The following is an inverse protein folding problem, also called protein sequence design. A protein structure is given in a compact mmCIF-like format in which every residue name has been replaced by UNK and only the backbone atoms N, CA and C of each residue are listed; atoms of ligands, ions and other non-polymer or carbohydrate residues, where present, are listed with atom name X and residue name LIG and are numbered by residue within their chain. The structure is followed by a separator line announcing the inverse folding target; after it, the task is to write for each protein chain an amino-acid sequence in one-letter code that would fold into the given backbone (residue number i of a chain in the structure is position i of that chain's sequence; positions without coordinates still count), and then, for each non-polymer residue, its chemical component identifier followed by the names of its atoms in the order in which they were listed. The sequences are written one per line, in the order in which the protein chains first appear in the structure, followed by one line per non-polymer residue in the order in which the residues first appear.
data_IF_983687938740
#
_entry.id   IF_983687938740
#
_cell.length_a   1.000
_cell.length_b   1.000
_cell.length_c   1.000
_cell.angle_alpha   90.00
_cell.angle_beta   90.00
_cell.angle_gamma   90.00
#
_symmetry.space_group_name_H-M   'P 1'
#
loop_
_entity.id
_entity.type
_entity.pdbx_description
1 polymer ?
#
# COMPACT_ATOMS: atom_id res chain seq x y z
N UNK A 1 -22.26 -79.39 -17.85
CA UNK A 1 -20.99 -78.91 -17.72
C UNK A 1 -20.94 -77.60 -17.86
N UNK A 2 -19.77 -76.81 -17.15
CA UNK A 2 -20.57 -75.22 -17.02
C UNK A 2 -18.97 -75.13 -18.11
N UNK A 3 -19.14 -73.65 -18.52
CA UNK A 3 -18.10 -73.26 -18.81
C UNK A 3 -17.81 -71.83 -18.65
N UNK A 4 -16.46 -72.23 -18.20
CA UNK A 4 -15.94 -71.00 -16.84
C UNK A 4 -15.59 -69.75 -17.87
N UNK A 5 -16.37 -68.52 -17.16
CA UNK A 5 -16.26 -67.07 -17.21
C UNK A 5 -14.96 -67.39 -16.51
N UNK A 6 -14.05 -66.47 -17.63
CA UNK A 6 -12.63 -65.99 -17.87
C UNK A 6 -12.70 -65.14 -17.17
N UNK A 7 -11.98 -64.69 -15.75
CA UNK A 7 -11.60 -63.76 -14.77
C UNK A 7 -10.65 -62.54 -14.86
N UNK A 8 -10.68 -62.89 -16.41
CA UNK A 8 -9.31 -61.57 -16.95
C UNK A 8 -9.78 -60.22 -17.59
N UNK A 9 -11.12 -60.30 -17.92
CA UNK A 9 -11.82 -59.12 -19.05
C UNK A 9 -12.01 -57.77 -17.58
N UNK A 10 -13.17 -58.95 -16.53
CA UNK A 10 -13.45 -58.18 -15.40
C UNK A 10 -12.38 -57.59 -14.52
N UNK A 11 -11.07 -57.70 -13.78
CA UNK A 11 -10.14 -57.19 -13.76
C UNK A 11 -9.38 -56.19 -14.88
N UNK A 12 -9.50 -56.32 -15.68
CA UNK A 12 -8.89 -54.91 -16.35
C UNK A 12 -9.89 -54.14 -16.87
N UNK A 13 -10.86 -54.51 -17.08
CA UNK A 13 -12.42 -53.19 -16.30
C UNK A 13 -12.17 -52.82 -15.25
N UNK A 14 -12.08 -53.22 -14.14
CA UNK A 14 -11.69 -52.76 -12.54
C UNK A 14 -10.69 -52.00 -12.79
N UNK A 15 -9.42 -52.21 -13.26
CA UNK A 15 -8.23 -51.29 -13.21
C UNK A 15 -8.42 -50.07 -14.49
N UNK A 16 -9.13 -50.48 -15.57
CA UNK A 16 -9.82 -49.36 -16.64
C UNK A 16 -10.39 -48.27 -15.65
N UNK A 17 -11.20 -48.57 -14.69
CA UNK A 17 -12.24 -47.77 -14.31
C UNK A 17 -11.63 -46.96 -12.82
N UNK A 18 -10.80 -47.78 -12.21
CA UNK A 18 -9.67 -47.33 -11.10
C UNK A 18 -8.93 -46.62 -11.70
N UNK A 19 -8.09 -46.39 -12.90
CA UNK A 19 -7.06 -45.77 -13.64
C UNK A 19 -8.02 -44.49 -14.07
N UNK A 20 -8.97 -44.43 -14.32
CA UNK A 20 -10.27 -43.19 -14.97
C UNK A 20 -10.52 -42.17 -13.56
N UNK A 21 -10.78 -43.24 -12.17
CA UNK A 21 -11.08 -42.07 -11.09
C UNK A 21 -9.71 -41.25 -10.53
N UNK A 22 -8.64 -41.93 -10.65
CA UNK A 22 -7.36 -41.36 -10.54
C UNK A 22 -6.95 -40.38 -11.55
N UNK A 23 -7.40 -40.03 -12.56
CA UNK A 23 -7.36 -39.00 -13.86
C UNK A 23 -8.25 -37.59 -13.55
N UNK A 24 -9.20 -37.64 -12.43
CA UNK A 24 -9.86 -36.80 -11.63
C UNK A 24 -9.57 -35.53 -11.37
N UNK A 25 -7.94 -35.59 -11.04
CA UNK A 25 -7.37 -34.49 -10.03
C UNK A 25 -6.35 -33.38 -11.27
N UNK A 26 -6.92 -33.37 -12.24
CA UNK A 26 -6.21 -31.80 -12.81
C UNK A 26 -6.78 -30.73 -12.83
N UNK A 27 -7.83 -30.68 -12.39
CA UNK A 27 -9.07 -29.64 -11.78
C UNK A 27 -8.24 -28.29 -11.09
N UNK A 28 -7.91 -29.17 -9.92
CA UNK A 28 -7.11 -28.14 -8.98
C UNK A 28 -5.87 -27.40 -9.27
N UNK A 29 -4.77 -28.49 -9.99
CA UNK A 29 -3.70 -27.63 -10.89
C UNK A 29 -3.78 -26.90 -11.86
N UNK A 30 -5.13 -26.84 -12.68
CA UNK A 30 -5.23 -25.73 -13.45
C UNK A 30 -5.68 -24.60 -13.08
N UNK A 31 -6.24 -25.14 -11.83
CA UNK A 31 -7.14 -24.07 -11.48
C UNK A 31 -6.28 -22.78 -10.14
N UNK A 32 -5.09 -23.57 -9.50
CA UNK A 32 -4.39 -23.14 -8.89
C UNK A 32 -3.01 -22.12 -10.01
N UNK A 33 -2.75 -22.68 -11.56
CA UNK A 33 -2.27 -21.99 -11.93
C UNK A 33 -3.12 -20.97 -12.92
N UNK A 34 -3.99 -20.86 -12.85
CA UNK A 34 -5.36 -19.88 -13.21
C UNK A 34 -4.95 -18.99 -12.32
N UNK A 35 -5.42 -19.10 -11.07
CA UNK A 35 -5.35 -17.92 -10.15
C UNK A 35 -4.17 -17.40 -9.63
N UNK A 36 -3.03 -17.97 -9.93
CA UNK A 36 -1.27 -17.16 -9.90
C UNK A 36 -0.84 -16.57 -11.30
N UNK A 37 -1.50 -16.71 -12.41
CA UNK A 37 -1.26 -16.27 -13.69
C UNK A 37 -2.30 -14.85 -13.44
N UNK A 38 -3.60 -15.24 -13.36
CA UNK A 38 -4.29 -13.72 -12.41
C UNK A 38 -4.01 -12.82 -11.68
N UNK A 39 -3.40 -13.43 -10.94
CA UNK A 39 -2.87 -12.34 -9.60
C UNK A 39 -1.61 -11.51 -9.93
N UNK A 40 -0.74 -12.29 -11.09
CA UNK A 40 0.36 -11.55 -11.62
C UNK A 40 -0.06 -10.47 -12.71
N UNK A 41 -1.15 -10.71 -13.39
CA UNK A 41 -1.77 -10.24 -14.38
C UNK A 41 -2.21 -8.77 -13.88
N UNK A 42 -2.83 -8.88 -12.78
CA UNK A 42 -3.74 -8.00 -12.05
C UNK A 42 -2.98 -6.92 -11.35
N UNK A 43 -1.69 -7.24 -11.02
CA UNK A 43 -0.30 -6.42 -10.08
C UNK A 43 0.34 -6.30 -11.05
N UNK A 44 0.31 -6.40 -12.41
CA UNK A 44 1.60 -6.21 -13.82
C UNK A 44 0.83 -4.66 -14.22
N UNK A 45 -0.74 -5.22 -14.28
CA UNK A 45 -1.80 -4.14 -14.80
C UNK A 45 -1.91 -2.61 -14.17
N UNK A 46 -1.57 -3.11 -12.64
CA UNK A 46 -1.80 -1.88 -11.47
C UNK A 46 -0.43 -1.08 -11.65
N UNK A 47 0.64 -2.12 -11.92
CA UNK A 47 2.14 -1.84 -11.65
C UNK A 47 2.41 -0.29 -12.70
N UNK A 48 2.12 -1.08 -14.43
CA UNK A 48 1.79 -0.18 -15.36
C UNK A 48 0.88 0.80 -15.18
N UNK A 49 0.05 0.69 -14.75
CA UNK A 49 -1.10 2.17 -14.82
C UNK A 49 -0.54 3.02 -13.61
N UNK A 50 0.44 2.95 -12.26
CA UNK A 50 1.24 3.75 -11.58
C UNK A 50 2.26 4.81 -12.74
N UNK A 51 2.86 3.45 -13.57
CA UNK A 51 4.08 3.99 -13.96
C UNK A 51 3.61 5.14 -15.62
N UNK A 52 2.68 4.70 -15.76
CA UNK A 52 1.62 5.30 -16.83
C UNK A 52 1.39 6.33 -16.56
N UNK A 53 0.42 6.70 -14.80
CA UNK A 53 0.06 8.10 -14.67
C UNK A 53 1.51 9.39 -13.93
N UNK A 54 2.86 8.60 -13.82
CA UNK A 54 3.96 9.27 -13.50
C UNK A 54 4.15 10.13 -15.42
N UNK A 55 4.11 9.07 -15.74
CA UNK A 55 4.82 9.74 -17.33
C UNK A 55 4.18 10.82 -17.93
N UNK A 56 1.63 10.42 -17.64
CA UNK A 56 0.85 11.66 -17.96
C UNK A 56 1.53 12.77 -16.72
N UNK A 57 1.79 12.50 -15.55
CA UNK A 57 2.00 13.81 -14.65
C UNK A 57 3.19 14.38 -15.31
N UNK A 58 4.22 13.91 -15.95
CA UNK A 58 5.73 14.41 -16.16
C UNK A 58 5.17 15.58 -17.55
N UNK A 59 4.24 14.81 -18.42
CA UNK A 59 3.51 15.41 -19.60
C UNK A 59 2.42 16.20 -19.38
N UNK A 60 2.16 16.43 -18.22
CA UNK A 60 0.42 17.32 -17.87
C UNK A 60 -0.81 17.09 -18.24
N UNK A 61 -0.91 15.75 -18.60
CA UNK A 61 -1.19 15.11 -19.01
C UNK A 61 -2.67 14.68 -17.64
N UNK A 62 -4.00 14.27 -18.53
CA UNK A 62 -5.03 13.63 -16.90
C UNK A 62 -4.21 12.55 -16.28
N UNK A 63 -4.53 12.50 -15.15
CA UNK A 63 -4.08 11.09 -14.23
C UNK A 63 -5.59 10.42 -14.30
N UNK A 64 -5.74 9.08 -14.83
CA UNK A 64 -6.41 8.26 -14.89
C UNK A 64 -6.50 7.01 -14.55
N UNK A 65 -7.14 5.94 -13.53
CA UNK A 65 -7.07 4.74 -13.09
C UNK A 65 -8.18 3.99 -13.83
N UNK A 66 -7.68 2.83 -14.09
CA UNK A 66 -8.60 1.66 -14.82
C UNK A 66 -8.66 0.51 -13.71
N UNK A 67 -9.59 0.10 -13.51
CA UNK A 67 -9.43 -1.42 -12.26
C UNK A 67 -10.28 -1.91 -13.49
N UNK A 68 -9.48 -3.55 -12.76
CA UNK A 68 -10.30 -4.66 -13.00
C UNK A 68 -11.49 -4.94 -12.44
N UNK A 69 -12.69 -4.70 -12.55
CA UNK A 69 -13.61 -5.01 -11.41
C UNK A 69 -13.76 -6.47 -11.41
N UNK A 70 -13.85 -7.31 -12.33
CA UNK A 70 -14.21 -8.61 -12.08
C UNK A 70 -13.06 -9.58 -13.67
N UNK A 71 -13.56 -10.56 -13.20
CA UNK A 71 -12.76 -11.90 -14.37
C UNK A 71 -13.51 -12.79 -14.37
N UNK A 72 -14.03 -13.36 -15.06
CA UNK A 72 -15.33 -14.73 -15.30
C UNK A 72 -14.28 -15.57 -16.22
N UNK A 73 -13.77 -16.40 -15.78
CA UNK A 73 -13.44 -17.58 -16.23
C UNK A 73 -14.26 -19.01 -16.74
N UNK A 74 -14.92 -18.82 -17.67
CA UNK A 74 -15.63 -20.49 -18.21
C UNK A 74 -14.69 -21.49 -18.84
N UNK A 75 -14.32 -22.51 -18.06
CA UNK A 75 -13.94 -23.50 -18.88
C UNK A 75 -14.39 -24.62 -19.17
N UNK A 76 -14.21 -25.28 -20.62
CA UNK A 76 -15.15 -26.28 -21.47
C UNK A 76 -13.93 -27.53 -21.59
N UNK A 77 -15.01 -28.20 -20.66
CA UNK A 77 -13.83 -29.91 -20.98
C UNK A 77 -14.89 -30.48 -21.84
N UNK A 78 -14.48 -31.15 -22.89
CA UNK A 78 -15.28 -31.94 -24.10
C UNK A 78 -14.53 -33.00 -24.05
N UNK A 79 -15.07 -34.32 -23.87
CA UNK A 79 -14.46 -35.56 -23.96
C UNK A 79 -15.57 -36.59 -24.97
N UNK A 80 -15.60 -36.15 -25.94
CA UNK A 80 -15.52 -37.28 -27.50
C UNK A 80 -15.00 -38.35 -27.56
N UNK A 81 -16.03 -39.52 -27.44
CA UNK A 81 -16.07 -41.07 -27.85
C UNK A 81 -16.73 -41.18 -28.86
N UNK A 82 -15.91 -41.84 -30.39
CA UNK A 82 -16.56 -42.11 -31.22
C UNK A 82 -16.34 -43.19 -31.92
N UNK A 83 -16.91 -44.20 -32.88
CA UNK A 83 -16.30 -45.01 -33.63
C UNK A 83 -15.69 -44.68 -35.58
N UNK A 84 -15.23 -45.43 -35.24
CA UNK A 84 -14.60 -44.53 -37.24
C UNK A 84 -14.26 -46.58 -38.02
N UNK A 85 -14.32 -46.93 -38.97
CA UNK A 85 -14.38 -47.76 -39.63
C UNK A 85 -12.71 -47.38 -39.71
N UNK A 86 -12.11 -49.29 -39.59
CA UNK A 86 -10.92 -49.19 -39.67
C UNK A 86 -10.09 -48.86 -41.22
N UNK A 87 -8.80 -48.36 -41.12
CA UNK A 87 -8.65 -47.74 -42.33
C UNK A 87 -7.67 -48.85 -42.60
N UNK A 88 -8.81 -50.01 -43.52
CA UNK A 88 -8.13 -50.85 -44.33
C UNK A 88 -9.24 -51.84 -45.10
N UNK A 89 -9.86 -51.52 -45.88
CA UNK A 89 -10.30 -52.11 -47.08
C UNK A 89 -11.69 -52.70 -46.59
N UNK A 90 -12.92 -52.59 -47.25
CA UNK A 90 -14.48 -53.30 -47.29
C UNK A 90 -14.44 -54.78 -47.01
N UNK A 91 -13.31 -55.75 -45.89
CA UNK A 91 -13.79 -57.05 -45.73
C UNK A 91 -12.93 -56.71 -44.01
N UNK A 92 -13.87 -56.00 -43.28
CA UNK A 92 -13.53 -55.48 -41.76
C UNK A 92 -14.62 -54.71 -40.99
N UNK A 93 -15.21 -55.81 -40.71
CA UNK A 93 -16.51 -54.97 -39.39
C UNK A 93 -15.89 -54.52 -38.36
N UNK A 94 -14.71 -53.94 -38.27
CA UNK A 94 -13.91 -53.71 -36.89
C UNK A 94 -14.19 -52.19 -37.30
N UNK A 95 -14.82 -51.72 -35.69
CA UNK A 95 -14.96 -50.45 -35.25
C UNK A 95 -14.05 -49.82 -34.47
N UNK A 96 -12.92 -48.84 -35.18
CA UNK A 96 -11.74 -49.15 -34.34
C UNK A 96 -12.63 -47.42 -33.30
N UNK A 97 -12.18 -47.67 -31.73
CA UNK A 97 -12.78 -46.90 -30.78
C UNK A 97 -11.55 -45.50 -31.13
N UNK A 98 -12.23 -44.08 -31.20
CA UNK A 98 -11.23 -42.50 -31.33
C UNK A 98 -11.94 -42.16 -30.15
N UNK A 99 -11.06 -41.61 -29.23
CA UNK A 99 -11.22 -40.77 -28.09
C UNK A 99 -10.78 -39.52 -28.63
N UNK A 100 -11.44 -38.19 -28.12
CA UNK A 100 -10.75 -36.98 -28.31
C UNK A 100 -11.26 -36.35 -27.07
N UNK A 101 -9.89 -35.22 -26.60
CA UNK A 101 -10.49 -34.31 -25.53
C UNK A 101 -9.78 -32.96 -25.68
N UNK A 102 -10.75 -32.10 -25.67
CA UNK A 102 -10.44 -30.32 -26.17
C UNK A 102 -10.79 -29.68 -24.70
N UNK A 103 -10.03 -29.15 -24.69
CA UNK A 103 -10.20 -28.17 -23.11
C UNK A 103 -10.28 -26.80 -23.79
N UNK A 104 -11.28 -25.99 -23.71
CA UNK A 104 -11.03 -24.53 -24.30
C UNK A 104 -11.53 -23.48 -22.67
N UNK A 105 -10.55 -22.43 -22.83
CA UNK A 105 -10.56 -21.24 -21.72
C UNK A 105 -11.29 -20.11 -22.90
N UNK A 106 -12.53 -19.80 -22.32
CA UNK A 106 -13.08 -18.33 -22.29
C UNK A 106 -13.27 -17.18 -21.33
N UNK A 107 -11.88 -16.74 -20.82
CA UNK A 107 -12.29 -15.23 -20.17
C UNK A 107 -13.13 -14.46 -20.09
N UNK A 108 -13.85 -14.01 -19.75
CA UNK A 108 -14.93 -12.65 -19.77
C UNK A 108 -14.18 -11.89 -18.82
N UNK A 109 -13.24 -10.95 -19.43
CA UNK A 109 -12.85 -9.68 -18.44
C UNK A 109 -13.73 -8.19 -18.47
N UNK A 110 -13.80 -8.07 -17.57
CA UNK A 110 -15.27 -6.81 -16.78
C UNK A 110 -13.65 -5.34 -16.68
N UNK A 111 -13.86 -4.53 -17.48
CA UNK A 111 -12.66 -3.54 -16.99
C UNK A 111 -13.38 -2.15 -16.70
N UNK A 112 -13.48 -1.98 -15.57
CA UNK A 112 -14.57 -0.62 -15.14
C UNK A 112 -13.52 0.41 -14.57
N UNK A 113 -13.78 1.29 -15.42
CA UNK A 113 -12.83 2.70 -14.81
C UNK A 113 -13.14 2.99 -13.42
N UNK A 114 -11.79 3.13 -12.85
CA UNK A 114 -11.90 4.00 -11.22
C UNK A 114 -12.60 5.17 -11.56
N UNK A 115 -13.78 5.48 -11.74
CA UNK A 115 -14.97 6.48 -11.65
C UNK A 115 -15.41 7.00 -10.75
N UNK A 116 -15.63 7.88 -10.59
CA UNK A 116 -16.64 8.67 -9.59
C UNK A 116 -15.85 10.10 -8.55
N UNK A 117 -16.62 10.76 -8.32
CA UNK A 117 -15.88 11.90 -7.52
C UNK A 117 -15.58 11.51 -5.86
N UNK A 118 -16.27 10.35 -5.46
CA UNK A 118 -15.48 9.71 -4.17
C UNK A 118 -14.40 9.45 -4.30
N UNK A 119 -13.51 8.77 -5.70
CA UNK A 119 -12.01 8.70 -6.09
C UNK A 119 -11.19 9.86 -6.45
N UNK A 120 -12.37 10.43 -7.18
CA UNK A 120 -11.40 12.20 -7.21
C UNK A 120 -10.86 12.93 -5.76
N UNK A 121 -12.10 12.82 -5.25
CA UNK A 121 -11.95 13.39 -3.80
C UNK A 121 -10.67 13.00 -3.23
N UNK A 122 -10.86 11.55 -3.21
CA UNK A 122 -9.50 10.96 -2.17
C UNK A 122 -7.96 10.86 -3.08
N UNK A 123 -8.05 11.25 -4.42
CA UNK A 123 -7.34 10.76 -5.11
C UNK A 123 -6.17 12.39 -4.83
N UNK A 124 -7.22 13.55 -4.86
CA UNK A 124 -6.39 15.22 -4.38
C UNK A 124 -6.26 15.44 -3.14
N UNK A 125 -7.34 14.82 -2.20
CA UNK A 125 -7.22 15.13 -0.76
C UNK A 125 -5.74 14.07 -0.64
N UNK A 126 -4.81 15.35 0.47
CA UNK A 126 -3.60 14.68 1.22
C UNK A 126 -3.95 13.80 2.20
N UNK A 127 -2.86 13.05 2.05
CA UNK A 127 -3.11 11.82 3.09
C UNK A 127 -3.15 12.18 4.41
N UNK A 128 -4.18 11.90 5.62
CA UNK A 128 -4.27 11.84 6.54
C UNK A 128 -3.24 11.61 7.58
N UNK A 129 -2.65 11.86 8.20
CA UNK A 129 -1.48 11.60 9.19
C UNK A 129 -1.47 9.72 9.76
N UNK A 130 -2.46 9.57 9.88
CA UNK A 130 -2.70 8.16 10.25
C UNK A 130 -2.39 7.21 9.42
N UNK A 131 -1.97 7.69 7.84
CA UNK A 131 -1.59 6.69 6.80
C UNK A 131 -0.43 6.04 7.18
N UNK A 132 0.42 7.82 7.29
CA UNK A 132 2.06 7.48 7.18
C UNK A 132 2.43 7.13 8.71
N UNK A 133 1.25 7.19 9.87
CA UNK A 133 1.61 6.68 11.31
C UNK A 133 1.98 4.94 11.34
N UNK A 134 0.60 4.91 10.43
CA UNK A 134 0.82 2.96 9.96
C UNK A 134 1.85 2.24 9.35
N UNK A 135 2.48 3.25 8.51
CA UNK A 135 3.79 2.74 8.31
C UNK A 135 4.97 2.85 8.53
N UNK A 136 5.28 4.05 9.20
CA UNK A 136 5.62 4.07 10.59
C UNK A 136 5.95 3.18 11.37
N UNK A 137 4.89 2.79 12.10
CA UNK A 137 4.73 1.09 12.98
C UNK A 137 5.17 0.15 12.50
N UNK A 138 5.19 0.11 11.01
CA UNK A 138 5.57 -1.19 10.06
C UNK A 138 6.69 -0.97 9.97
N UNK A 139 7.47 0.05 10.43
CA UNK A 139 8.94 -0.23 10.37
C UNK A 139 9.22 0.41 8.99
N UNK A 140 8.91 0.77 7.90
CA UNK A 140 9.14 1.71 6.73
C UNK A 140 10.23 2.22 7.29
N UNK A 141 11.35 2.41 5.77
CA UNK A 141 12.09 3.49 6.22
C UNK A 141 11.76 5.11 6.19
N UNK A 142 11.57 6.18 7.56
CA UNK A 142 11.11 6.98 7.68
C UNK A 142 11.49 7.94 6.72
N UNK A 143 13.01 8.12 5.89
CA UNK A 143 13.27 8.39 5.07
C UNK A 143 12.74 8.97 3.28
N UNK A 144 12.22 7.45 3.08
CA UNK A 144 11.80 6.96 1.93
C UNK A 144 10.18 7.83 1.79
N UNK A 145 9.74 7.15 3.24
CA UNK A 145 8.24 7.54 3.09
C UNK A 145 8.02 9.52 3.44
N UNK A 146 8.80 9.76 4.03
CA UNK A 146 9.18 11.22 4.25
C UNK A 146 9.27 12.18 2.86
N UNK A 147 10.08 11.50 2.14
CA UNK A 147 10.37 11.98 1.00
C UNK A 147 9.50 12.03 -0.18
N UNK A 148 8.72 10.70 -0.09
CA UNK A 148 7.88 10.39 -0.91
C UNK A 148 6.39 11.06 -0.63
N UNK A 149 5.73 10.67 0.49
CA UNK A 149 4.52 11.24 1.40
C UNK A 149 4.76 13.04 1.52
N UNK A 150 5.82 13.70 1.94
CA UNK A 150 5.69 15.08 2.23
C UNK A 150 6.10 16.12 1.36
N UNK A 151 5.51 16.96 1.39
CA UNK A 151 5.01 17.93 0.30
C UNK A 151 6.36 19.31 0.83
N UNK A 152 6.19 19.75 2.00
CA UNK A 152 7.32 20.52 2.76
C UNK A 152 7.83 19.93 4.09
N UNK A 153 8.37 20.89 4.72
CA UNK A 153 8.68 20.98 6.41
C UNK A 153 9.07 22.12 6.85
N UNK A 154 7.69 22.22 8.09
CA UNK A 154 7.20 23.70 8.58
C UNK A 154 8.12 23.62 10.09
N UNK A 155 9.62 23.97 9.93
CA UNK A 155 10.28 24.27 11.30
C UNK A 155 9.74 25.31 11.94
N UNK A 156 8.98 25.30 13.52
CA UNK A 156 9.02 26.08 14.82
C UNK A 156 9.99 26.79 15.12
N UNK A 157 10.80 28.00 14.82
CA UNK A 157 11.92 28.72 15.64
C UNK A 157 10.93 29.95 16.52
N UNK A 158 11.69 30.16 17.29
CA UNK A 158 11.11 31.11 18.72
C UNK A 158 10.65 32.48 18.15
N UNK A 159 10.23 32.83 17.11
CA UNK A 159 9.13 33.97 16.14
C UNK A 159 9.03 33.78 14.95
N UNK A 160 9.63 32.96 14.14
CA UNK A 160 9.00 32.43 12.49
C UNK A 160 9.01 31.34 12.33
N UNK A 161 8.14 30.65 11.05
CA UNK A 161 7.74 29.26 10.53
C UNK A 161 8.29 29.60 9.51
N UNK A 162 9.61 28.86 9.20
CA UNK A 162 10.52 29.03 7.99
C UNK A 162 10.21 27.42 7.36
N UNK A 163 9.40 27.83 6.19
CA UNK A 163 8.95 26.18 5.74
C UNK A 163 9.56 26.22 4.54
N UNK A 164 9.90 24.94 4.40
CA UNK A 164 11.33 24.08 3.17
C UNK A 164 10.66 23.19 2.39
N UNK A 165 10.44 23.44 1.36
CA UNK A 165 9.96 22.23 0.27
C UNK A 165 10.59 21.29 -0.18
N UNK A 166 10.33 20.32 -0.75
CA UNK A 166 10.95 18.86 -0.96
C UNK A 166 10.28 18.95 -2.51
N UNK A 167 11.34 20.19 -2.61
CA UNK A 167 11.48 20.22 -4.76
C UNK A 167 12.55 20.75 -5.03
N UNK A 168 13.58 20.15 -5.64
CA UNK A 168 15.16 20.57 -6.38
C UNK A 168 15.10 22.03 -6.68
N UNK A 169 14.02 22.34 -7.06
CA UNK A 169 13.71 23.61 -7.77
C UNK A 169 14.22 24.86 -6.78
N UNK A 170 13.59 24.50 -5.32
CA UNK A 170 14.06 25.42 -4.20
C UNK A 170 15.53 24.84 -3.30
N UNK A 171 16.19 25.39 -3.43
CA UNK A 171 17.90 24.57 -3.47
C UNK A 171 17.98 24.48 -1.75
N UNK A 172 17.41 25.81 -1.24
CA UNK A 172 17.60 26.26 0.10
C UNK A 172 16.59 25.06 0.62
N UNK A 173 15.43 25.29 0.20
CA UNK A 173 14.33 24.64 1.09
C UNK A 173 14.61 23.24 0.74
N UNK A 174 14.90 22.63 -0.20
CA UNK A 174 15.16 21.33 -0.62
C UNK A 174 16.54 20.26 0.02
N UNK A 175 17.32 21.10 0.09
CA UNK A 175 18.13 20.69 0.94
C UNK A 175 18.49 20.59 2.54
N UNK A 176 17.52 21.89 2.93
CA UNK A 176 17.32 21.31 4.55
C UNK A 176 16.64 20.39 4.93
N UNK A 177 15.48 20.30 4.00
CA UNK A 177 14.14 19.15 4.19
C UNK A 177 14.83 17.81 4.00
N UNK A 178 15.66 17.81 3.31
CA UNK A 178 16.70 16.53 2.94
C UNK A 178 17.64 16.16 4.07
N UNK A 179 17.91 17.30 4.54
CA UNK A 179 18.80 17.15 6.00
C UNK A 179 17.91 16.68 7.56
N UNK A 180 16.78 17.22 7.33
CA UNK A 180 16.11 17.00 8.49
C UNK A 180 15.35 15.50 8.62
N UNK A 181 15.17 14.95 7.01
CA UNK A 181 14.66 13.53 6.56
C UNK A 181 16.08 12.67 7.43
N UNK A 182 16.98 13.28 6.80
CA UNK A 182 17.85 12.22 6.73
C UNK A 182 18.44 12.19 8.40
N UNK A 183 18.32 13.19 8.81
CA UNK A 183 18.24 12.99 10.59
C UNK A 183 17.00 12.28 11.62
N UNK A 184 15.88 12.61 11.22
CA UNK A 184 14.88 11.35 11.42
C UNK A 184 15.46 9.77 10.84
N UNK A 185 15.92 9.69 9.76
CA UNK A 185 16.33 8.23 9.50
C UNK A 185 17.49 7.57 10.42
N UNK A 186 18.43 8.48 10.45
CA UNK A 186 19.71 8.32 11.64
C UNK A 186 19.12 8.03 12.95
N UNK A 187 17.81 8.60 13.21
CA UNK A 187 17.19 8.21 14.73
C UNK A 187 16.50 7.00 14.93
N UNK A 188 15.80 6.73 13.56
CA UNK A 188 14.97 5.59 13.09
C UNK A 188 16.26 4.24 12.89
N UNK A 189 17.13 4.42 12.60
CA UNK A 189 18.04 3.23 11.98
C UNK A 189 18.54 2.98 13.47
N UNK A 190 18.29 3.65 14.94
CA UNK A 190 19.11 3.37 16.26
C UNK A 190 17.54 2.54 16.76
N UNK A 191 16.25 2.65 16.14
CA UNK A 191 15.32 2.25 17.01
C UNK A 191 14.79 3.11 17.81
N UNK A 192 15.37 4.70 18.00
CA UNK A 192 15.27 5.66 18.95
C UNK A 192 14.11 6.29 18.15
N UNK A 193 13.43 6.35 17.20
CA UNK A 193 11.88 7.21 16.39
C UNK A 193 11.04 6.67 17.21
N UNK A 194 10.26 7.24 17.83
CA UNK A 194 8.68 6.83 18.35
C UNK A 194 7.87 7.59 17.45
N UNK A 195 6.30 6.91 16.68
CA UNK A 195 5.38 7.90 16.10
C UNK A 195 4.19 7.53 16.57
N UNK A 196 3.95 8.15 17.47
CA UNK A 196 2.80 7.69 18.59
C UNK A 196 1.56 8.98 18.64
N UNK A 197 0.05 8.35 18.65
CA UNK A 197 -0.93 9.53 19.18
C UNK A 197 -0.23 9.99 20.64
N UNK A 198 -0.31 10.84 20.52
CA UNK A 198 -0.61 11.82 22.05
C UNK A 198 -1.91 11.57 22.27
N UNK A 199 -2.29 10.76 23.80
CA UNK A 199 -3.18 10.83 24.30
C UNK A 199 -4.26 12.20 24.61
N UNK A 200 -5.32 12.62 24.38
CA UNK A 200 -5.74 13.68 24.97
C UNK A 200 -6.35 13.37 26.00
N UNK A 201 -6.19 14.03 27.14
CA UNK A 201 -6.97 13.91 28.31
C UNK A 201 -8.46 14.89 28.59
N UNK A 202 -9.57 14.59 28.35
CA UNK A 202 -10.57 15.92 28.46
C UNK A 202 -10.96 15.48 30.00
N UNK A 203 -11.48 16.84 30.79
CA UNK A 203 -11.49 16.51 31.94
C UNK A 203 -13.14 17.22 32.23
N UNK A 204 -14.14 16.67 32.96
CA UNK A 204 -15.06 17.56 32.93
C UNK A 204 -15.65 17.29 34.39
N UNK A 205 -16.14 18.50 34.89
CA UNK A 205 -16.75 18.19 37.25
C UNK A 205 -18.08 18.73 36.71
N UNK A 206 -18.83 17.71 37.27
CA UNK A 206 -20.26 17.69 36.88
C UNK A 206 -20.91 17.24 38.36
N UNK A 207 -21.82 17.94 39.10
CA UNK A 207 -22.61 17.66 40.69
C UNK A 207 -22.80 16.35 40.35
N UNK A 208 -22.67 15.58 41.36
CA UNK A 208 -23.31 14.49 41.60
C UNK A 208 -24.95 14.60 41.69
N UNK A 209 -25.61 15.44 42.24
CA UNK A 209 -27.07 15.61 42.81
C UNK A 209 -27.81 15.92 40.74
N UNK A 210 -26.76 15.83 39.67
CA UNK A 210 -27.10 16.14 38.38
C UNK A 210 -27.30 14.95 37.82
N UNK A 211 -26.90 13.95 37.97
CA UNK A 211 -26.72 12.52 37.52
C UNK A 211 -27.75 11.32 37.72
N UNK A 212 -28.84 11.44 37.10
CA UNK A 212 -29.55 10.16 37.55
C UNK A 212 -28.94 8.46 38.09
N UNK A 213 -29.83 7.47 38.03
CA UNK A 213 -28.73 6.12 38.37
C UNK A 213 -28.42 5.76 36.77
N UNK A 214 -29.21 6.03 35.87
CA UNK A 214 -29.55 5.77 34.41
C UNK A 214 -28.34 6.07 33.75
N UNK A 215 -28.26 7.81 33.94
CA UNK A 215 -27.14 8.46 33.72
C UNK A 215 -25.25 8.10 33.70
N UNK A 216 -25.62 7.58 34.93
CA UNK A 216 -24.11 7.85 35.63
C UNK A 216 -24.00 6.18 34.65
N UNK A 217 -24.56 5.14 34.60
CA UNK A 217 -24.31 4.04 33.63
C UNK A 217 -23.76 4.09 32.58
N UNK A 218 -24.31 5.58 31.62
CA UNK A 218 -24.11 5.66 30.49
C UNK A 218 -22.38 6.81 30.76
N UNK A 219 -22.76 7.13 31.72
CA UNK A 219 -21.23 8.15 31.95
C UNK A 219 -20.36 6.83 31.49
N UNK A 220 -19.97 5.82 32.62
CA UNK A 220 -19.12 5.05 32.35
C UNK A 220 -19.16 4.04 31.39
N UNK A 221 -19.64 4.28 30.77
CA UNK A 221 -19.40 3.25 29.26
C UNK A 221 -18.50 4.28 28.29
N UNK A 222 -18.42 5.63 28.68
CA UNK A 222 -17.40 6.80 27.54
C UNK A 222 -16.41 7.38 28.74
N UNK A 223 -16.66 7.22 29.75
CA UNK A 223 -15.45 8.15 30.73
C UNK A 223 -15.15 7.37 31.54
N UNK A 224 -13.41 7.40 32.11
CA UNK A 224 -13.08 7.25 33.23
C UNK A 224 -13.81 7.86 34.45
N UNK A 225 -14.74 7.54 35.24
CA UNK A 225 -15.58 8.63 36.57
C UNK A 225 -15.20 8.08 37.90
N UNK A 226 -14.88 9.21 38.23
CA UNK A 226 -14.63 9.36 39.39
C UNK A 226 -14.99 10.15 40.73
N UNK A 227 -15.26 9.65 41.75
CA UNK A 227 -16.39 10.60 42.68
C UNK A 227 -15.43 11.61 44.01
N UNK A 228 -15.69 12.89 44.00
CA UNK A 228 -15.13 13.51 45.18
C UNK A 228 -16.49 13.41 46.27
N UNK A 229 -16.38 12.74 47.22
CA UNK A 229 -17.16 13.15 48.26
C UNK A 229 -17.25 14.57 49.23
N UNK A 230 -15.63 15.39 49.04
CA UNK A 230 -15.97 16.42 49.33
C UNK A 230 -16.53 17.94 49.09
N UNK A 231 -16.86 17.81 47.89
CA UNK A 231 -17.39 18.61 47.08
C UNK A 231 -18.22 17.93 46.12
N UNK A 232 -18.93 17.04 46.53
CA UNK A 232 -20.23 16.20 45.56
C UNK A 232 -20.36 16.28 44.23
N UNK A 233 -19.24 16.35 43.46
CA UNK A 233 -19.09 16.19 42.01
C UNK A 233 -18.42 14.80 41.40
N UNK A 234 -18.70 14.42 40.26
CA UNK A 234 -18.12 13.52 39.77
C UNK A 234 -17.38 14.12 38.48
N UNK A 235 -15.86 13.51 38.41
CA UNK A 235 -15.07 13.95 37.43
C UNK A 235 -14.92 12.76 36.68
N UNK A 236 -15.24 13.34 35.47
CA UNK A 236 -15.13 12.19 34.19
C UNK A 236 -14.26 12.83 33.35
N UNK A 237 -13.17 11.44 33.03
CA UNK A 237 -12.14 11.55 32.36
C UNK A 237 -12.15 10.77 31.02
N UNK A 238 -11.98 11.67 29.64
CA UNK A 238 -12.08 10.70 28.25
C UNK A 238 -10.90 10.86 27.68
N UNK A 239 -10.28 9.66 27.24
CA UNK A 239 -9.15 9.38 26.57
C UNK A 239 -9.97 9.06 25.24
N UNK A 240 -9.03 10.44 24.53
CA UNK A 240 -9.16 11.03 22.77
C UNK A 240 -7.98 10.44 22.05
N UNK A 241 -7.86 9.64 20.96
CA UNK A 241 -6.31 9.47 20.34
C UNK A 241 -5.88 11.54 19.99
N UNK A 242 -5.02 11.59 20.11
CA UNK A 242 -4.76 13.16 19.16
C UNK A 242 -3.84 12.76 18.39
N UNK A 243 -3.30 13.75 17.80
CA UNK A 243 -2.30 13.85 16.71
C UNK A 243 -1.09 13.12 17.20
N UNK A 244 -0.62 12.39 15.99
CA UNK A 244 0.39 11.99 15.98
C UNK A 244 1.94 12.92 16.05
N UNK A 245 2.63 12.63 17.28
CA UNK A 245 4.12 12.87 17.04
C UNK A 245 5.04 12.12 16.85
N UNK A 246 6.13 12.10 15.94
CA UNK A 246 7.31 11.89 15.69
C UNK A 246 8.57 12.51 16.77
N UNK A 247 9.02 11.90 17.26
CA UNK A 247 10.28 12.11 18.31
C UNK A 247 11.28 11.03 19.12
N UNK A 248 12.58 11.30 19.22
CA UNK A 248 13.82 10.78 19.71
C UNK A 248 13.73 10.04 20.76
N UNK A 249 12.22 10.60 21.81
CA UNK A 249 12.04 10.12 23.52
C UNK A 249 10.44 9.42 23.48
N UNK A 250 10.17 8.36 24.45
CA UNK A 250 8.93 8.26 24.59
C UNK A 250 7.98 9.14 25.01
N UNK A 251 7.03 9.65 24.03
CA UNK A 251 6.21 10.46 24.05
C UNK A 251 4.91 10.24 25.67
N UNK A 252 5.00 9.09 26.17
CA UNK A 252 4.49 8.48 27.27
C UNK A 252 4.93 9.72 28.86
N UNK A 253 5.95 10.04 28.52
CA UNK A 253 6.72 10.42 29.31
C UNK A 253 6.61 12.35 29.54
N UNK A 254 5.73 12.36 28.44
CA UNK A 254 5.34 14.15 28.78
C UNK A 254 4.73 14.36 29.53
N UNK A 255 4.69 15.72 29.78
CA UNK A 255 3.71 15.83 31.51
C UNK A 255 2.53 16.58 30.51
N UNK A 256 1.18 16.35 31.78
CA UNK A 256 0.29 16.92 30.86
C UNK A 256 -0.16 18.23 30.32
N UNK A 257 0.65 19.31 31.15
CA UNK A 257 0.73 20.68 29.92
C UNK A 257 1.45 20.43 29.12
N UNK A 258 2.43 19.90 28.56
CA UNK A 258 3.44 19.55 27.53
C UNK A 258 2.40 18.82 26.64
N UNK A 259 1.92 18.11 26.75
CA UNK A 259 0.54 17.11 25.48
C UNK A 259 -0.40 18.61 25.51
N UNK A 260 -1.05 19.37 26.41
CA UNK A 260 -2.00 20.26 26.11
C UNK A 260 -1.37 21.10 24.97
N UNK A 261 -0.03 21.85 25.65
CA UNK A 261 0.50 22.73 24.39
C UNK A 261 0.39 21.72 22.87
N UNK A 262 0.84 20.80 23.13
CA UNK A 262 0.99 20.54 21.86
C UNK A 262 -0.45 20.09 21.18
N UNK A 263 -1.63 19.76 21.57
CA UNK A 263 -2.83 19.84 21.37
C UNK A 263 -3.24 21.42 20.50
N UNK A 264 -3.09 22.38 21.64
CA UNK A 264 -3.79 23.55 21.37
C UNK A 264 -3.02 23.61 20.21
N UNK A 265 -1.87 23.42 19.84
CA UNK A 265 -0.69 23.91 18.51
C UNK A 265 -1.72 22.76 17.20
N UNK A 266 -2.12 21.74 17.74
CA UNK A 266 -2.71 20.92 16.77
C UNK A 266 -3.75 21.05 16.24
N UNK A 267 -4.63 22.00 17.12
CA UNK A 267 -5.93 22.25 16.61
C UNK A 267 -6.25 23.40 15.65
N UNK A 268 -4.99 23.92 15.24
CA UNK A 268 -4.88 24.97 14.07
C UNK A 268 -4.56 24.18 12.73
N UNK A 269 -4.47 22.69 13.15
CA UNK A 269 -2.96 21.99 12.03
C UNK A 269 -4.69 21.58 10.98
N UNK A 270 -3.66 21.13 9.77
CA UNK A 270 -4.42 20.58 8.75
C UNK A 270 -4.38 18.95 9.33
N UNK A 271 -5.57 17.87 8.83
CA UNK A 271 -5.79 16.57 9.19
C UNK A 271 -4.31 15.55 8.44
N UNK A 272 -3.77 16.38 7.62
CA UNK A 272 -2.71 15.97 6.64
C UNK A 272 -1.63 16.73 7.28
N UNK A 273 -1.13 17.17 8.21
CA UNK A 273 -0.03 17.42 8.75
C UNK A 273 0.75 16.56 9.88
N UNK A 274 1.30 16.73 9.96
CA UNK A 274 2.34 15.27 11.11
C UNK A 274 3.41 16.11 11.84
N UNK A 275 2.84 16.36 13.00
CA UNK A 275 3.72 17.02 13.67
C UNK A 275 5.13 15.92 14.22
N UNK A 276 6.22 16.78 14.79
CA UNK A 276 7.71 15.92 15.46
C UNK A 276 8.49 17.01 16.14
N UNK A 277 9.18 16.32 17.64
CA UNK A 277 9.84 16.95 18.22
C UNK A 277 11.30 16.07 18.49
N UNK A 278 12.16 16.70 18.17
CA UNK A 278 13.77 16.10 18.59
C UNK A 278 14.57 16.68 19.63
N UNK A 279 14.15 16.17 20.68
CA UNK A 279 14.99 17.03 21.98
C UNK A 279 16.24 16.50 22.42
N UNK A 280 16.90 17.70 22.62
CA UNK A 280 18.20 17.38 23.53
C UNK A 280 18.37 16.61 24.38
N UNK A 281 19.38 16.00 24.56
CA UNK A 281 19.78 14.32 25.78
C UNK A 281 19.27 13.28 25.28
N UNK A 282 18.70 13.30 24.36
CA UNK A 282 18.87 11.82 23.74
C UNK A 282 19.29 11.52 22.09
N UNK A 283 19.28 10.33 21.69
CA UNK A 283 20.00 10.17 20.47
C UNK A 283 19.45 10.78 19.14
N UNK A 284 20.25 11.62 18.19
CA UNK A 284 20.10 12.84 17.75
C UNK A 284 19.35 13.99 18.16
N UNK A 285 19.59 14.31 19.30
CA UNK A 285 19.31 15.49 20.35
C UNK A 285 20.40 16.38 19.89
N UNK A 286 21.82 16.24 19.39
CA UNK A 286 22.73 17.18 18.94
C UNK A 286 22.29 18.18 17.82
N UNK A 287 20.88 17.89 17.10
CA UNK A 287 20.21 19.20 16.20
C UNK A 287 18.70 19.12 17.00
N UNK A 288 18.48 20.32 17.70
CA UNK A 288 16.86 19.98 18.58
C UNK A 288 16.07 20.69 17.29
N UNK A 289 15.52 20.15 17.69
CA UNK A 289 13.99 21.07 16.20
C UNK A 289 12.86 20.48 16.98
N UNK A 290 11.85 20.95 16.36
CA UNK A 290 10.59 21.04 15.98
C UNK A 290 9.96 21.41 15.19
N UNK A 291 8.22 21.40 14.40
CA UNK A 291 8.08 21.53 13.45
C UNK A 291 6.59 20.06 13.08
N UNK A 292 6.62 20.51 11.54
CA UNK A 292 5.74 19.48 11.04
C UNK A 292 5.81 19.34 9.67
N UNK A 293 5.50 18.15 9.52
CA UNK A 293 5.30 17.92 7.77
C UNK A 293 4.03 17.86 7.39
N UNK A 294 4.16 18.19 6.26
CA UNK A 294 2.59 19.00 5.31
C UNK A 294 2.73 17.45 4.36
N UNK A 295 1.52 16.41 4.34
CA UNK A 295 1.19 15.31 3.54
C UNK A 295 0.71 15.61 2.36
N UNK A 296 1.09 15.34 1.18
CA UNK A 296 0.59 14.96 -0.09
C UNK A 296 -0.48 14.86 -0.43
N UNK A 297 -1.31 14.90 -1.54
CA UNK A 297 -2.31 13.77 -2.04
C UNK A 297 -1.90 12.96 -2.88
N UNK A 298 -1.88 11.78 -3.15
CA UNK A 298 -1.87 10.60 -4.40
C UNK A 298 -1.32 10.87 -5.77
N UNK A 299 -2.35 12.23 -6.09
CA UNK A 299 -2.34 12.49 -7.49
C UNK A 299 -0.83 13.69 -7.08
N UNK A 300 -0.15 14.20 -5.88
CA UNK A 300 0.58 15.59 -5.55
C UNK A 300 1.75 14.56 -5.96
N UNK A 301 1.86 13.11 -5.17
CA UNK A 301 2.99 11.70 -5.11
C UNK A 301 3.67 11.39 -6.94
N UNK A 302 1.95 11.23 -7.67
CA UNK A 302 2.35 10.85 -9.07
C UNK A 302 3.32 12.46 -9.87
N UNK A 303 2.72 13.48 -9.11
CA UNK A 303 2.70 14.66 -10.20
C UNK A 303 4.40 15.19 -9.63
N UNK A 304 4.95 14.64 -7.96
CA UNK A 304 6.33 15.03 -7.49
C UNK A 304 7.27 14.10 -8.44
N UNK A 305 6.58 12.63 -8.66
CA UNK A 305 7.65 11.80 -9.34
C UNK A 305 7.67 11.70 -11.03
N UNK A 306 6.86 12.51 -11.51
CA UNK A 306 6.43 12.81 -13.00
C UNK A 306 7.76 13.94 -13.00
N UNK A 307 7.50 15.30 -12.26
CA UNK A 307 8.70 16.46 -12.38
C UNK A 307 9.68 15.62 -12.19
N UNK A 308 10.37 14.53 -11.07
CA UNK A 308 11.87 13.32 -10.99
C UNK A 308 11.85 13.03 -12.58
N UNK A 309 11.36 12.42 -13.44
CA UNK A 309 11.79 12.23 -14.38
C UNK A 309 12.51 12.59 -15.94
N UNK A 310 12.44 14.32 -15.40
CA UNK A 310 12.75 15.06 -16.25
C UNK A 310 13.01 16.75 -15.73
N UNK A 311 12.44 17.38 -15.19
CA UNK A 311 12.10 18.88 -15.10
C UNK A 311 13.07 19.17 -13.81
N UNK A 312 12.51 18.49 -12.56
CA UNK A 312 13.44 18.59 -11.38
C UNK A 312 13.77 17.19 -10.63
N UNK A 313 15.12 17.02 -11.24
CA UNK A 313 15.79 15.69 -11.25
C UNK A 313 16.51 15.97 -9.47
N UNK A 314 16.38 15.29 -8.35
CA UNK A 314 16.86 15.15 -7.46
C UNK A 314 18.93 15.56 -7.79
N UNK A 315 19.27 15.83 -6.68
CA UNK A 315 21.16 15.62 -6.39
C UNK A 315 21.25 15.53 -4.89
N UNK A 316 22.66 15.13 -5.01
CA UNK A 316 22.92 15.07 -3.48
C UNK A 316 23.08 15.80 -2.41
N UNK A 317 22.30 15.62 -1.88
CA UNK A 317 22.09 16.58 -0.38
C UNK A 317 23.29 15.70 0.38
N UNK A 318 24.12 16.50 1.51
CA UNK A 318 24.83 16.31 2.62
C UNK A 318 24.37 16.19 3.57
N UNK A 319 24.23 15.51 4.55
CA UNK A 319 23.48 15.41 5.92
C UNK A 319 23.80 16.21 6.52
N UNK A 320 23.15 17.13 7.77
CA UNK A 320 23.57 17.61 8.60
C UNK A 320 25.34 17.21 9.53
N UNK A 321 25.55 18.16 9.75
CA UNK A 321 27.06 17.49 10.69
C UNK A 321 26.68 17.57 12.19
N UNK A 322 25.63 18.01 12.32
CA UNK A 322 24.82 17.41 13.88
C UNK A 322 24.06 15.79 13.46
N UNK A 323 23.98 15.48 12.28
CA UNK A 323 23.09 14.08 12.08
C UNK A 323 23.78 13.03 12.67
N UNK A 324 23.68 11.92 13.01
CA UNK A 324 24.51 10.95 13.95
C UNK A 324 24.21 10.25 12.19
N UNK A 325 25.51 8.79 12.33
CA UNK A 325 25.81 7.95 11.32
C UNK A 325 24.21 8.04 10.91
N UNK A 326 24.52 7.43 9.09
CA UNK A 326 22.98 6.77 8.93
C UNK A 326 23.89 5.08 8.39
N UNK A 327 23.00 4.20 8.44
CA UNK A 327 23.56 2.78 8.73
C UNK A 327 23.52 2.84 7.14
N UNK A 328 24.29 1.99 6.70
CA UNK A 328 25.17 1.89 5.46
C UNK A 328 25.48 3.05 4.81
N UNK A 329 25.22 4.30 5.32
CA UNK A 329 25.75 5.47 4.68
C UNK A 329 24.38 5.85 2.92
N UNK A 330 23.20 5.05 3.60
CA UNK A 330 22.11 4.85 2.71
C UNK A 330 21.69 6.60 2.02
N UNK A 331 22.19 7.03 1.16
CA UNK A 331 21.59 8.68 1.30
C UNK A 331 21.12 8.94 -0.49
N UNK A 332 20.35 8.19 -1.22
CA UNK A 332 20.29 8.14 -2.60
C UNK A 332 19.67 9.32 -3.38
N UNK A 333 20.14 9.71 -4.44
CA UNK A 333 19.68 11.38 -4.68
C UNK A 333 18.43 11.71 -4.81
N UNK A 334 17.78 10.52 -5.32
CA UNK A 334 16.45 10.89 -5.84
C UNK A 334 15.52 9.57 -5.10
N UNK A 335 14.27 10.40 -5.01
CA UNK A 335 13.14 9.45 -4.03
C UNK A 335 12.86 8.14 -5.16
N UNK A 336 13.02 8.27 -6.08
CA UNK A 336 12.78 6.65 -6.86
C UNK A 336 13.46 7.55 -8.35
N UNK A 337 13.90 6.11 -8.86
CA UNK A 337 15.18 6.42 -9.96
C UNK A 337 14.23 5.65 -11.07
N UNK A 338 14.30 6.52 -12.33
CA UNK A 338 13.64 5.94 -13.66
C UNK A 338 14.57 5.82 -14.73
N UNK A 339 14.45 4.74 -15.95
CA UNK A 339 14.97 4.50 -16.98
C UNK A 339 14.13 4.74 -18.25
N UNK A 340 14.67 5.53 -19.16
CA UNK A 340 14.01 6.22 -19.95
C UNK A 340 14.89 5.79 -20.98
N UNK A 341 14.33 5.01 -22.41
CA UNK A 341 14.93 3.91 -23.49
C UNK A 341 14.04 4.30 -24.89
N UNK A 342 15.02 4.22 -25.63
CA UNK A 342 14.07 4.27 -27.08
C UNK A 342 13.79 2.90 -27.27
N UNK A 343 14.36 1.69 -26.35
CA UNK A 343 14.03 0.25 -26.63
C UNK A 343 13.89 -0.37 -25.14
N UNK A 344 13.14 -1.64 -25.46
CA UNK A 344 12.86 -2.03 -24.01
C UNK A 344 13.55 -2.32 -23.72
N UNK A 345 14.37 -1.73 -22.12
CA UNK A 345 15.28 -1.84 -21.11
C UNK A 345 15.20 -3.67 -20.75
N UNK A 346 16.98 -3.44 -20.67
CA UNK A 346 16.57 -5.16 -20.15
C UNK A 346 17.06 -5.28 -18.48
N UNK A 347 16.13 -6.15 -17.77
CA UNK A 347 16.99 -6.39 -17.04
C UNK A 347 15.97 -5.66 -15.95
N UNK A 348 14.87 -4.94 -16.04
CA UNK A 348 13.98 -4.30 -15.38
C UNK A 348 12.43 -4.90 -14.80
N UNK A 349 12.43 -4.96 -13.97
CA UNK A 349 11.25 -5.90 -13.30
C UNK A 349 10.11 -5.38 -14.42
N UNK A 350 9.64 -4.38 -14.21
CA UNK A 350 8.66 -3.95 -16.09
C UNK A 350 8.73 -2.92 -16.49
N UNK A 351 8.18 -2.61 -17.90
CA UNK A 351 8.63 -1.43 -18.30
C UNK A 351 6.83 -0.77 -19.02
N UNK A 352 6.73 0.47 -18.93
CA UNK A 352 5.85 0.81 -20.11
C UNK A 352 6.23 1.60 -21.17
N UNK A 353 5.46 1.61 -22.47
CA UNK A 353 5.85 2.24 -23.76
C UNK A 353 4.79 3.27 -23.58
N UNK A 354 5.27 4.46 -23.77
CA UNK A 354 4.46 6.08 -24.04
C UNK A 354 5.17 6.70 -25.06
N UNK A 355 4.76 7.42 -25.79
CA UNK A 355 5.51 8.48 -26.64
C UNK A 355 6.00 7.55 -27.63
N UNK A 356 6.32 6.00 -27.97
CA UNK A 356 7.38 5.88 -28.87
C UNK A 356 8.98 5.20 -27.91
N UNK A 357 8.65 6.01 -26.18
CA UNK A 357 9.80 5.57 -25.63
C UNK A 357 9.55 4.34 -24.44
N UNK A 358 10.35 3.77 -23.95
CA UNK A 358 10.25 2.89 -22.61
C UNK A 358 10.81 3.49 -21.41
N UNK A 359 10.00 3.61 -20.59
CA UNK A 359 10.00 3.79 -19.15
C UNK A 359 10.07 2.71 -18.32
N UNK A 360 10.70 2.57 -16.97
CA UNK A 360 10.65 1.37 -15.98
C UNK A 360 11.57 2.32 -14.81
N UNK A 361 11.12 1.78 -14.00
CA UNK A 361 11.70 1.93 -12.43
C UNK A 361 13.52 1.63 -12.64
N UNK A 362 14.50 1.92 -12.08
CA UNK A 362 15.93 1.66 -12.34
C UNK A 362 15.95 0.58 -11.01
N UNK A 363 16.47 -0.61 -11.78
CA UNK A 363 16.78 -1.83 -10.68
C UNK A 363 17.49 -2.29 -10.91
N UNK A 364 18.87 -1.25 -10.75
CA UNK A 364 20.23 -1.80 -11.15
C UNK A 364 21.11 -0.80 -10.56
N UNK A 365 22.27 -1.12 -9.71
CA UNK A 365 22.87 -0.50 -9.45
C UNK A 365 22.85 -0.67 -7.88
N UNK A 366 23.83 0.53 -6.88
CA UNK A 366 23.82 0.17 -5.83
C UNK A 366 22.37 0.91 -4.99
N UNK A 367 21.44 1.17 -5.65
CA UNK A 367 20.15 1.47 -4.99
C UNK A 367 18.85 1.01 -5.57
N UNK A 368 19.05 -0.12 -6.25
CA UNK A 368 18.26 -1.01 -6.94
C UNK A 368 17.03 -1.07 -5.83
N UNK A 369 17.53 -1.95 -4.97
CA UNK A 369 16.55 -2.13 -3.80
C UNK A 369 15.92 -0.99 -3.36
N UNK A 370 16.20 0.24 -2.66
CA UNK A 370 15.76 1.35 -2.81
C UNK A 370 14.69 1.64 -3.65
N UNK A 371 15.26 1.99 -5.03
CA UNK A 371 13.98 1.95 -5.99
C UNK A 371 12.95 0.93 -6.48
N UNK A 372 13.25 -0.14 -5.18
CA UNK A 372 12.07 -1.19 -5.54
C UNK A 372 11.20 -1.02 -4.47
N UNK A 373 12.02 -0.70 -3.23
CA UNK A 373 11.16 -0.07 -2.03
C UNK A 373 10.20 1.19 -2.02
N UNK A 374 10.77 1.78 -2.73
CA UNK A 374 10.27 3.44 -3.36
C UNK A 374 8.77 2.58 -4.27
N UNK A 375 8.95 1.85 -4.93
CA UNK A 375 7.85 1.44 -6.20
C UNK A 375 7.07 0.88 -5.32
N UNK A 376 7.13 -0.05 -4.08
CA UNK A 376 6.01 -0.52 -3.23
C UNK A 376 5.47 0.13 -2.43
N UNK A 377 6.30 1.29 -2.00
CA UNK A 377 5.50 2.32 -1.19
C UNK A 377 4.57 2.79 -1.55
N UNK A 378 4.92 3.42 -3.29
CA UNK A 378 3.98 3.81 -4.47
C UNK A 378 2.63 2.58 -4.97
N UNK A 379 2.79 1.81 -4.38
CA UNK A 379 1.76 1.05 -4.92
C UNK A 379 1.02 0.96 -3.58
N UNK A 380 1.51 0.78 -2.66
CA UNK A 380 0.92 -0.05 -0.90
C UNK A 380 0.01 1.85 -0.92
N UNK A 381 0.63 3.20 -1.30
CA UNK A 381 0.11 4.63 -1.26
C UNK A 381 -1.62 4.15 -1.94
N UNK A 382 -1.00 4.03 -3.30
CA UNK A 382 -2.65 3.63 -4.37
C UNK A 382 -3.17 2.83 -3.37
N UNK A 383 -3.11 1.54 -3.34
CA UNK A 383 -4.36 0.79 -2.52
C UNK A 383 -4.76 1.25 -1.50
N UNK A 384 -4.36 2.31 -0.25
CA UNK A 384 -4.85 2.66 0.36
C UNK A 384 -5.78 3.98 -0.19
N UNK A 385 -5.61 4.68 -1.51
CA UNK A 385 -6.91 5.72 -1.56
C UNK A 385 -7.62 5.24 -2.25
N UNK A 386 -7.39 3.64 -3.05
CA UNK A 386 -8.96 3.00 -3.76
C UNK A 386 -9.49 1.85 -2.54
N UNK A 387 -9.00 1.29 -1.79
CA UNK A 387 -9.57 0.41 -0.71
C UNK A 387 -11.23 1.12 -0.03
N UNK A 388 -11.52 2.10 0.05
CA UNK A 388 -12.38 2.67 0.45
C UNK A 388 -13.94 2.76 -0.46
N UNK A 389 -13.80 2.11 -1.73
CA UNK A 389 -14.70 1.91 -2.38
C UNK A 389 -15.80 1.31 -2.08
N UNK A 390 -17.02 0.84 -1.90
CA UNK A 390 -17.74 0.18 -1.29
C UNK A 390 -17.93 -0.53 -2.46
N UNK A 391 -17.39 -2.29 -2.37
CA UNK A 391 -17.46 -3.52 -3.57
C UNK A 391 -18.89 -3.92 -3.82
N UNK A 392 -20.20 -2.97 -4.33
CA UNK A 392 -21.16 -3.53 -4.58
C UNK A 392 -21.44 -4.25 -5.65
N UNK A 393 -21.45 -5.31 -5.29
CA UNK A 393 -22.36 -6.32 -6.64
C UNK A 393 -20.68 -7.00 -7.36
N UNK A 394 -19.85 -7.44 -6.67
CA UNK A 394 -19.38 -8.72 -7.36
C UNK A 394 -19.98 -9.65 -7.51
N UNK A 395 -19.92 -10.41 -8.20
CA UNK A 395 -20.66 -11.97 -8.11
C UNK A 395 -19.27 -12.36 -7.91
N UNK A 396 -19.69 -13.33 -6.73
CA UNK A 396 -19.06 -14.52 -6.30
C UNK A 396 -18.25 -15.21 -7.28
N UNK A 397 -17.40 -15.75 -7.79
CA UNK A 397 -17.12 -16.99 -9.15
C UNK A 397 -18.20 -17.96 -8.70
N UNK A 398 -18.91 -18.36 -9.29
CA UNK A 398 -20.40 -18.72 -9.44
C UNK A 398 -20.18 -20.43 -10.42
N UNK A 399 -19.66 -21.19 -9.61
CA UNK A 399 -19.11 -22.63 -10.51
C UNK A 399 -20.93 -23.04 -10.64
N UNK A 400 -21.26 -23.05 -12.25
CA UNK A 400 -22.30 -23.65 -12.00
C UNK A 400 -21.97 -25.20 -12.40
N UNK A 401 -21.83 -26.44 -11.34
CA UNK A 401 -22.08 -27.79 -10.77
C UNK A 401 -22.55 -28.34 -12.33
#
# INVERSE_FOLDING_TARGET
MNVTHCPCSLRLLLCIVILGILTGCVSPMALNRAVIAYDDAVTDAISQQLLINIVRAHHRQPIHFTGVSNIAATFNFQANAGAMPALGGLAGTSLLPVFGGSVSESPTISIVPIEGEDFTKRLLTPFPQSKLTLLLRQHFDVDLLLRMMTQEVRLLHSAQQAVYRNSPSDITGYEMFRRVVLHLSAIQDQNKLYAEPLPLVHTWTIPASSVAAEGFQALQKEFVVSYNSKDNNYTLRKHTPGPTLITNYDPSTLSDEEREKWHDRAEDWDISDIAFDIRSGHYGGEWPMSGFFRLRSFHSILSFLGKALGDELGYHVEKDLRTPPILRNENPDLTMEFVVANTTPAEVDFSIRWNGQYYAVNTKGPHARWNRDAFQLLFLLFQMTVTDIPRVGVPSITIAK
#
